data_IF_501101603558
#
_entry.id   IF_501101603558
#
_cell.length_a   1.000
_cell.length_b   1.000
_cell.length_c   1.000
_cell.angle_alpha   90.00
_cell.angle_beta   90.00
_cell.angle_gamma   90.00
#
_symmetry.space_group_name_H-M   'P 1'
#
loop_
_entity.id
_entity.type
_entity.pdbx_description
1 polymer ?
#
# COMPACT_ATOMS: atom_id res chain seq x y z
N UNK A 1 -29.60 30.48 39.01
CA UNK A 1 -30.04 29.36 37.85
C UNK A 1 -28.75 29.11 37.12
N UNK A 2 -28.28 28.29 37.16
CA UNK A 2 -26.53 27.39 36.97
C UNK A 2 -27.21 26.47 36.15
N UNK A 3 -26.87 26.81 34.92
CA UNK A 3 -26.93 25.77 33.70
C UNK A 3 -27.16 24.60 33.36
N UNK A 4 -27.97 24.13 31.76
CA UNK A 4 -27.59 23.22 31.68
C UNK A 4 -27.34 23.17 29.91
N UNK A 5 -26.46 24.04 29.56
CA UNK A 5 -26.21 24.03 28.22
C UNK A 5 -25.81 22.74 27.50
N UNK A 6 -26.54 22.40 26.20
CA UNK A 6 -26.52 20.62 26.02
C UNK A 6 -25.13 20.65 25.88
N UNK A 7 -24.31 19.88 26.81
CA UNK A 7 -22.87 19.74 26.20
C UNK A 7 -23.23 17.80 25.82
N UNK A 8 -24.19 17.59 24.89
CA UNK A 8 -24.37 16.30 24.42
C UNK A 8 -23.69 16.15 23.26
N UNK A 9 -24.75 17.49 22.09
CA UNK A 9 -24.74 17.07 21.06
C UNK A 9 -23.35 17.28 20.12
N UNK A 10 -22.26 18.68 20.68
CA UNK A 10 -21.23 19.07 20.26
C UNK A 10 -20.11 18.04 19.94
N UNK A 11 -19.80 17.31 21.40
CA UNK A 11 -18.90 16.29 21.85
C UNK A 11 -19.42 15.31 20.80
N UNK A 12 -20.30 14.26 20.90
CA UNK A 12 -20.67 13.38 20.08
C UNK A 12 -20.07 13.63 18.22
N UNK A 13 -20.33 15.12 18.25
CA UNK A 13 -20.09 15.61 16.57
C UNK A 13 -18.68 15.76 16.81
N UNK A 14 -18.31 16.01 17.41
CA UNK A 14 -16.51 16.03 17.61
C UNK A 14 -15.73 14.81 17.41
N UNK A 15 -16.36 13.68 18.57
CA UNK A 15 -15.99 12.57 18.05
C UNK A 15 -16.38 11.71 17.00
N UNK A 16 -17.39 12.10 16.12
CA UNK A 16 -17.63 11.12 15.30
C UNK A 16 -16.77 11.62 13.95
N UNK A 17 -16.38 13.60 13.90
CA UNK A 17 -15.44 14.32 13.35
C UNK A 17 -14.26 13.63 13.03
N UNK A 18 -13.56 13.15 14.43
CA UNK A 18 -12.79 13.14 14.96
C UNK A 18 -12.10 11.24 13.53
N UNK A 19 -13.27 10.72 14.49
CA UNK A 19 -13.11 9.06 13.55
C UNK A 19 -13.33 9.03 12.37
N UNK A 20 -14.38 9.95 11.73
CA UNK A 20 -13.77 10.18 9.89
C UNK A 20 -12.86 10.50 9.14
N UNK A 21 -11.72 11.37 10.24
CA UNK A 21 -10.90 11.56 10.00
C UNK A 21 -9.60 10.77 9.84
N UNK A 22 -9.79 10.36 11.32
CA UNK A 22 -8.78 8.82 11.37
C UNK A 22 -9.16 7.37 10.67
N UNK A 23 -10.81 7.63 9.77
CA UNK A 23 -10.52 6.61 8.90
C UNK A 23 -10.67 7.27 7.88
N UNK A 24 -10.10 8.12 7.39
CA UNK A 24 -9.97 9.03 5.62
C UNK A 24 -7.87 8.83 5.82
N UNK A 25 -7.72 9.03 6.83
CA UNK A 25 -5.76 8.95 7.18
C UNK A 25 -5.85 7.36 6.52
N UNK A 26 -6.24 6.51 7.26
CA UNK A 26 -6.05 5.23 6.79
C UNK A 26 -6.03 4.71 5.65
N UNK A 27 -6.96 5.70 4.99
CA UNK A 27 -6.75 5.18 3.14
C UNK A 27 -6.37 5.88 2.43
N UNK A 28 -5.24 6.95 3.07
CA UNK A 28 -4.34 7.75 2.04
C UNK A 28 -3.38 6.37 1.63
N UNK A 29 -3.34 6.48 -0.09
CA UNK A 29 -2.46 5.91 -0.65
C UNK A 29 -0.98 6.61 -0.44
N UNK A 30 0.44 5.87 -0.36
CA UNK A 30 1.43 6.57 -0.35
C UNK A 30 1.61 6.87 -1.96
N UNK A 31 2.36 7.90 -1.62
CA UNK A 31 2.97 8.46 -3.10
C UNK A 31 4.49 9.59 -3.30
N UNK A 32 5.35 9.24 -4.01
CA UNK A 32 6.78 10.00 -4.14
C UNK A 32 6.68 10.12 -5.43
N UNK A 33 7.33 11.11 -5.49
CA UNK A 33 8.08 11.81 -6.39
C UNK A 33 9.61 11.70 -6.94
N UNK A 34 10.71 12.06 -7.45
CA UNK A 34 12.06 11.65 -7.88
C UNK A 34 12.48 10.41 -7.83
N UNK A 35 11.95 9.40 -7.46
CA UNK A 35 12.19 8.08 -7.00
C UNK A 35 13.12 7.61 -8.22
N UNK A 36 14.14 6.82 -8.19
CA UNK A 36 14.76 6.25 -8.56
C UNK A 36 14.59 4.84 -9.26
N UNK A 37 14.41 4.45 -9.96
CA UNK A 37 13.73 3.48 -11.00
C UNK A 37 14.85 3.03 -11.71
N UNK A 38 15.45 1.50 -11.39
CA UNK A 38 16.56 0.49 -12.01
C UNK A 38 15.88 -0.35 -12.92
N UNK A 39 15.96 -0.84 -13.95
CA UNK A 39 15.52 -1.69 -14.88
C UNK A 39 16.95 -2.41 -14.62
N UNK A 40 16.68 -4.33 -13.99
CA UNK A 40 17.40 -4.95 -14.25
C UNK A 40 16.82 -6.04 -15.44
N UNK A 41 17.38 -6.26 -16.41
CA UNK A 41 17.02 -7.57 -17.22
C UNK A 41 17.74 -8.93 -16.87
N UNK A 42 18.54 -8.83 -16.44
CA UNK A 42 19.46 -10.10 -16.43
C UNK A 42 18.98 -10.96 -14.97
N UNK A 43 18.37 -10.46 -13.88
CA UNK A 43 17.85 -10.74 -13.07
C UNK A 43 16.60 -11.70 -13.34
N UNK A 44 15.98 -13.12 -12.51
CA UNK A 44 14.97 -13.55 -12.50
C UNK A 44 13.73 -13.56 -12.74
N UNK A 45 13.38 -11.97 -13.23
CA UNK A 45 12.41 -11.08 -12.77
C UNK A 45 11.75 -11.17 -14.51
N UNK A 46 11.54 -12.27 -14.63
CA UNK A 46 10.89 -12.44 -16.28
C UNK A 46 9.67 -12.97 -16.30
N UNK A 47 8.59 -12.35 -15.56
CA UNK A 47 7.18 -13.67 -15.57
C UNK A 47 6.71 -14.12 -17.05
N UNK A 48 7.16 -13.50 -17.87
CA UNK A 48 7.39 -14.07 -18.87
C UNK A 48 8.03 -15.71 -19.43
N UNK A 49 9.00 -15.74 -18.80
CA UNK A 49 9.45 -16.82 -19.05
C UNK A 49 9.38 -18.12 -17.87
N UNK A 50 8.97 -17.65 -16.70
CA UNK A 50 8.61 -18.91 -15.80
C UNK A 50 7.08 -18.78 -15.73
N UNK A 51 6.24 -19.00 -16.74
CA UNK A 51 4.60 -18.38 -16.34
C UNK A 51 4.29 -17.86 -14.98
N UNK A 52 4.65 -16.76 -14.64
CA UNK A 52 4.47 -15.71 -13.58
C UNK A 52 5.21 -16.76 -12.14
N UNK A 53 5.12 -18.11 -12.60
CA UNK A 53 5.47 -18.21 -11.23
C UNK A 53 6.37 -17.22 -10.18
N UNK A 54 6.23 -17.64 -8.94
CA UNK A 54 6.72 -16.53 -8.00
C UNK A 54 7.84 -17.18 -7.49
N UNK A 55 7.57 -18.98 -7.47
CA UNK A 55 8.49 -19.92 -6.64
C UNK A 55 9.96 -19.61 -7.38
N UNK A 56 9.64 -19.98 -8.53
CA UNK A 56 10.53 -20.42 -9.74
C UNK A 56 11.65 -18.94 -9.69
N UNK A 57 11.12 -18.14 -9.52
CA UNK A 57 11.69 -16.46 -9.86
C UNK A 57 12.10 -16.09 -8.75
N UNK A 58 12.28 -16.83 -7.68
CA UNK A 58 13.07 -16.58 -6.27
C UNK A 58 12.76 -15.24 -5.54
N UNK A 59 11.44 -14.81 -5.70
CA UNK A 59 11.23 -13.56 -5.15
C UNK A 59 10.57 -13.15 -4.03
N UNK A 60 11.18 -12.76 -3.04
CA UNK A 60 10.71 -11.94 -1.92
C UNK A 60 9.02 -12.26 -1.50
N UNK A 61 8.05 -12.16 -2.07
CA UNK A 61 6.79 -12.23 -1.91
C UNK A 61 6.43 -13.28 -2.80
N UNK A 62 6.73 -14.34 -3.02
CA UNK A 62 6.29 -16.26 -3.49
C UNK A 62 6.53 -16.42 -1.83
N UNK A 63 5.08 -16.03 -1.26
CA UNK A 63 4.89 -16.43 0.24
C UNK A 63 3.27 -17.07 -0.60
N UNK A 64 2.71 -17.97 0.39
CA UNK A 64 1.98 -19.21 0.03
C UNK A 64 0.99 -18.50 0.02
N UNK A 65 0.87 -16.84 0.29
CA UNK A 65 -0.62 -16.18 0.06
C UNK A 65 -0.56 -15.89 -1.21
N UNK A 66 0.41 -15.30 -2.63
CA UNK A 66 0.48 -15.16 -3.02
C UNK A 66 0.74 -15.96 -4.28
N UNK A 67 1.11 -17.24 -3.68
CA UNK A 67 1.80 -18.49 -5.41
C UNK A 67 0.25 -18.77 -5.49
N UNK A 68 -0.76 -18.62 -4.50
CA UNK A 68 -2.02 -19.75 -4.44
C UNK A 68 -2.79 -18.74 -5.70
N UNK A 69 -2.39 -17.24 -5.78
CA UNK A 69 -3.43 -16.64 -6.56
C UNK A 69 -3.30 -17.01 -7.88
N UNK A 70 -4.69 -17.61 -8.73
CA UNK A 70 -4.69 -17.45 -9.96
C UNK A 70 -3.78 -16.31 -10.77
N UNK A 71 -3.28 -17.51 -12.29
CA UNK A 71 -2.50 -16.86 -13.24
C UNK A 71 -3.10 -15.78 -13.71
N UNK A 72 -4.28 -15.54 -13.80
CA UNK A 72 -4.91 -13.89 -14.59
C UNK A 72 -4.49 -12.98 -13.54
N UNK A 73 -4.45 -12.70 -12.09
CA UNK A 73 -3.94 -12.53 -10.92
C UNK A 73 -2.49 -11.76 -11.28
N UNK A 74 -1.52 -12.79 -11.28
CA UNK A 74 -0.55 -12.77 -11.55
C UNK A 74 0.43 -12.05 -13.00
N UNK A 75 -0.61 -12.32 -13.98
CA UNK A 75 -0.72 -11.59 -15.24
C UNK A 75 -1.39 -10.18 -15.32
N UNK A 76 -1.92 -9.64 -14.09
CA UNK A 76 -2.88 -8.31 -14.55
C UNK A 76 -1.71 -7.23 -14.74
N UNK A 77 -0.71 -7.32 -14.07
CA UNK A 77 -0.02 -6.10 -14.09
C UNK A 77 1.79 -6.82 -14.28
N UNK A 78 2.39 -5.42 -14.47
CA UNK A 78 4.01 -5.92 -14.85
C UNK A 78 4.66 -6.08 -13.27
N UNK A 79 5.54 -6.85 -13.37
CA UNK A 79 6.44 -6.83 -11.94
C UNK A 79 7.38 -5.90 -11.65
N UNK A 80 7.35 -5.57 -10.45
CA UNK A 80 8.40 -4.71 -9.63
C UNK A 80 8.90 -5.10 -8.58
N UNK A 81 10.08 -4.74 -8.45
CA UNK A 81 10.54 -5.07 -6.44
C UNK A 81 10.58 -3.49 -6.52
N UNK A 82 10.12 -3.11 -4.75
CA UNK A 82 10.12 -2.12 -4.47
C UNK A 82 11.12 -2.28 -2.95
N UNK A 83 12.00 -1.01 -3.57
CA UNK A 83 12.98 -0.62 -1.86
C UNK A 83 13.20 0.81 -1.72
N UNK A 84 11.79 1.27 -1.98
CA UNK A 84 11.94 2.97 -1.32
C UNK A 84 11.71 2.80 -0.17
N UNK A 85 12.48 3.60 0.99
CA UNK A 85 12.14 4.36 2.15
C UNK A 85 11.06 5.46 1.89
N UNK A 86 9.75 5.20 2.66
CA UNK A 86 8.80 6.37 2.53
C UNK A 86 9.04 7.10 3.97
N UNK A 87 10.31 8.68 3.77
CA UNK A 87 10.35 9.09 4.85
C UNK A 87 9.40 10.26 5.00
N UNK A 88 9.30 10.50 5.51
CA UNK A 88 8.27 12.10 5.73
C UNK A 88 9.22 13.15 5.41
N UNK A 89 8.97 13.54 4.38
CA UNK A 89 9.94 14.99 4.06
C UNK A 89 11.53 14.48 2.77
N UNK A 90 11.66 12.87 2.51
CA UNK A 90 12.51 13.07 1.66
C UNK A 90 12.45 12.69 0.76
N UNK A 91 12.61 13.81 -0.68
CA UNK A 91 13.24 13.95 -1.95
C UNK A 91 14.57 12.97 -2.05
N UNK A 92 15.29 12.04 -3.02
CA UNK A 92 16.53 11.47 -3.70
C UNK A 92 17.47 12.41 -4.06
#
# INVERSE_FOLDING_TARGET
>A
MAATASIGGGRRLALAATLLCAAAAMAAAQKASGVRVTYDWTSSYRPQETNWDLKSSSVYCATATFDVMPLSWRMKYGWTSFCGHVEPGGDI
#
